data_IF_406001381479
#
_entry.id   IF_406001381479
#
_cell.length_a   1.000
_cell.length_b   1.000
_cell.length_c   1.000
_cell.angle_alpha   90.00
_cell.angle_beta   90.00
_cell.angle_gamma   90.00
#
_symmetry.space_group_name_H-M   'P 1'
#
loop_
_entity.id
_entity.type
_entity.pdbx_description
1 polymer ?
#
# COMPACT_ATOMS: atom_id res chain seq x y z
N UNK A 1 -47.23 46.53 -4.90
CA UNK A 1 -46.48 46.31 -5.87
C UNK A 1 -46.96 44.59 -5.80
N UNK A 2 -47.16 43.86 -6.86
CA UNK A 2 -47.88 42.21 -6.39
C UNK A 2 -46.71 41.52 -6.71
N UNK A 3 -46.17 39.96 -5.86
CA UNK A 3 -45.16 39.69 -6.71
C UNK A 3 -45.20 38.80 -7.78
N UNK A 4 -44.34 38.26 -8.46
CA UNK A 4 -43.99 37.36 -9.36
C UNK A 4 -44.84 36.41 -9.50
N UNK A 5 -45.42 35.83 -10.79
CA UNK A 5 -45.70 34.42 -10.78
C UNK A 5 -44.85 33.34 -11.51
N UNK A 6 -44.53 32.28 -11.15
CA UNK A 6 -43.96 31.47 -11.49
C UNK A 6 -43.83 30.94 -12.53
N UNK A 7 -43.26 30.70 -13.57
CA UNK A 7 -43.70 30.11 -15.26
C UNK A 7 -43.54 28.91 -15.41
N UNK A 8 -44.44 27.95 -15.31
CA UNK A 8 -44.41 26.24 -15.39
C UNK A 8 -43.67 25.62 -16.35
N UNK A 9 -42.82 25.07 -16.47
CA UNK A 9 -42.01 24.46 -17.73
C UNK A 9 -42.93 23.79 -18.16
N UNK A 10 -42.70 24.29 -19.97
CA UNK A 10 -43.53 23.02 -20.95
C UNK A 10 -42.47 22.05 -21.34
N UNK A 11 -43.27 20.80 -20.86
CA UNK A 11 -42.74 19.41 -21.67
C UNK A 11 -42.12 19.20 -23.03
N UNK A 12 -40.97 19.61 -23.80
CA UNK A 12 -40.39 19.23 -25.18
C UNK A 12 -40.35 17.59 -25.03
N UNK A 13 -41.27 16.66 -25.75
CA UNK A 13 -41.36 15.88 -26.28
C UNK A 13 -40.26 15.40 -27.51
N UNK A 14 -39.08 15.61 -27.28
CA UNK A 14 -37.96 14.60 -28.03
C UNK A 14 -38.60 13.58 -28.20
N UNK A 15 -38.97 13.61 -30.03
CA UNK A 15 -39.42 12.40 -30.65
C UNK A 15 -38.03 11.27 -31.39
N UNK A 16 -37.58 10.95 -30.68
CA UNK A 16 -36.34 9.77 -30.54
C UNK A 16 -36.46 9.23 -32.38
N UNK A 17 -35.63 9.76 -33.25
CA UNK A 17 -35.63 9.03 -34.51
C UNK A 17 -34.49 7.69 -34.53
N UNK A 18 -35.34 6.81 -35.30
CA UNK A 18 -34.48 5.72 -35.35
C UNK A 18 -33.65 5.96 -36.33
N UNK A 19 -32.20 5.83 -36.04
CA UNK A 19 -31.58 5.30 -36.91
C UNK A 19 -31.69 3.69 -37.78
N UNK A 20 -30.65 4.48 -39.15
CA UNK A 20 -31.01 3.04 -40.31
C UNK A 20 -30.17 1.73 -39.34
N UNK A 21 -30.80 0.60 -39.57
CA UNK A 21 -29.65 -0.42 -39.13
C UNK A 21 -28.86 -0.42 -40.16
N UNK A 22 -27.42 -0.56 -40.73
CA UNK A 22 -27.00 -1.03 -41.44
C UNK A 22 -26.69 -2.92 -41.38
N UNK A 23 -27.41 -3.54 -41.80
CA UNK A 23 -26.83 -5.15 -41.74
C UNK A 23 -25.38 -5.56 -42.30
N UNK A 24 -24.74 -5.75 -41.58
CA UNK A 24 -23.77 -6.42 -42.23
C UNK A 24 -23.51 -8.28 -42.59
N UNK A 25 -23.65 -8.11 -43.61
CA UNK A 25 -23.72 -9.95 -44.04
C UNK A 25 -22.62 -10.65 -43.00
N UNK A 26 -23.65 -11.85 -42.64
CA UNK A 26 -22.52 -12.61 -41.83
C UNK A 26 -21.98 -13.84 -42.69
N UNK A 27 -20.42 -14.50 -42.66
CA UNK A 27 -19.83 -15.00 -43.45
C UNK A 27 -20.39 -16.17 -43.30
N UNK A 28 -20.74 -17.45 -44.46
CA UNK A 28 -21.38 -18.12 -44.41
C UNK A 28 -20.28 -19.66 -43.72
N UNK A 29 -21.39 -20.53 -43.05
CA UNK A 29 -20.33 -21.65 -42.18
C UNK A 29 -20.10 -22.77 -43.53
N UNK A 30 -18.44 -23.04 -42.98
CA UNK A 30 -18.68 -24.11 -43.99
C UNK A 30 -19.22 -25.24 -43.98
N UNK A 31 -19.41 -25.91 -45.04
CA UNK A 31 -20.38 -27.17 -45.13
C UNK A 31 -19.79 -28.41 -44.01
N UNK A 32 -20.93 -29.09 -43.46
CA UNK A 32 -20.53 -29.81 -42.16
C UNK A 32 -20.60 -31.18 -42.80
N UNK A 33 -19.05 -31.96 -43.12
CA UNK A 33 -18.49 -33.16 -43.82
C UNK A 33 -18.93 -34.34 -42.52
N UNK A 34 -19.71 -35.75 -42.81
CA UNK A 34 -20.23 -36.65 -42.43
C UNK A 34 -18.87 -37.33 -41.54
N UNK A 35 -18.45 -38.20 -40.50
CA UNK A 35 -17.23 -38.88 -40.14
C UNK A 35 -17.05 -39.98 -40.78
N UNK A 36 -15.65 -40.13 -41.67
CA UNK A 36 -15.70 -41.27 -42.60
C UNK A 36 -15.59 -42.66 -41.93
N UNK A 37 -15.33 -43.95 -42.09
CA UNK A 37 -15.26 -45.21 -41.55
C UNK A 37 -13.27 -45.22 -40.76
N UNK A 38 -13.39 -45.43 -39.75
CA UNK A 38 -12.11 -45.16 -38.53
C UNK A 38 -11.40 -46.35 -39.64
N UNK A 39 -10.46 -46.38 -40.03
CA UNK A 39 -9.12 -47.22 -40.33
C UNK A 39 -8.63 -47.86 -38.86
N UNK A 40 -8.14 -48.83 -39.07
CA UNK A 40 -7.32 -49.55 -38.15
C UNK A 40 -5.90 -49.20 -37.80
N UNK A 41 -5.72 -48.74 -37.02
CA UNK A 41 -3.97 -48.19 -36.61
C UNK A 41 -3.15 -49.82 -37.08
N UNK A 42 -2.26 -48.96 -37.58
CA UNK A 42 -0.70 -50.24 -37.57
C UNK A 42 -0.33 -50.62 -36.45
N UNK A 43 -0.47 -51.91 -35.78
CA UNK A 43 0.41 -52.01 -34.48
C UNK A 43 1.45 -52.12 -34.61
N UNK A 44 2.60 -51.23 -34.14
CA UNK A 44 3.71 -51.50 -33.53
C UNK A 44 4.04 -52.54 -32.51
N UNK A 45 5.03 -53.65 -33.30
CA UNK A 45 5.26 -55.22 -32.54
C UNK A 45 5.93 -54.13 -31.19
N UNK A 46 5.68 -54.67 -29.95
CA UNK A 46 6.63 -55.02 -28.84
C UNK A 46 7.83 -55.62 -29.19
N UNK A 47 8.95 -54.59 -29.67
CA UNK A 47 10.30 -55.10 -29.02
C UNK A 47 10.48 -55.55 -27.38
N UNK A 48 11.12 -56.20 -27.07
CA UNK A 48 11.72 -56.74 -25.65
C UNK A 48 12.86 -56.25 -25.29
N UNK A 49 12.59 -55.32 -24.56
CA UNK A 49 14.05 -54.45 -24.43
C UNK A 49 15.12 -55.26 -23.81
N UNK A 50 16.40 -55.50 -24.68
CA UNK A 50 17.20 -55.54 -24.10
C UNK A 50 17.81 -55.01 -22.59
N UNK A 51 18.20 -56.27 -21.58
CA UNK A 51 18.17 -55.32 -20.49
C UNK A 51 19.88 -54.99 -20.69
N UNK A 52 20.08 -53.88 -20.16
CA UNK A 52 21.50 -53.21 -20.46
C UNK A 52 21.56 -53.30 -18.61
N UNK A 53 23.47 -53.84 -18.54
CA UNK A 53 23.92 -53.77 -17.48
C UNK A 53 24.57 -52.55 -16.67
N UNK A 54 23.84 -51.17 -16.73
CA UNK A 54 24.00 -49.61 -16.78
C UNK A 54 23.54 -49.41 -15.09
N UNK A 55 22.76 -50.75 -14.53
CA UNK A 55 22.45 -50.17 -13.09
C UNK A 55 23.51 -49.75 -11.75
N UNK A 56 24.98 -50.59 -12.23
CA UNK A 56 25.88 -50.02 -11.19
C UNK A 56 26.42 -48.46 -11.58
N UNK A 57 26.65 -48.16 -13.02
CA UNK A 57 26.82 -46.91 -13.08
C UNK A 57 25.92 -45.63 -13.04
N UNK A 58 24.36 -45.98 -12.87
CA UNK A 58 23.48 -45.19 -12.62
C UNK A 58 23.24 -44.82 -11.36
N UNK A 59 23.71 -46.35 -10.65
CA UNK A 59 23.45 -45.82 -9.02
C UNK A 59 24.70 -45.40 -8.43
N UNK A 60 26.27 -45.31 -8.86
CA UNK A 60 27.04 -44.39 -8.88
C UNK A 60 26.78 -42.81 -9.22
N UNK A 61 26.43 -42.89 -10.17
CA UNK A 61 26.51 -41.48 -10.23
C UNK A 61 25.14 -40.39 -9.91
N UNK A 62 24.09 -41.59 -9.09
CA UNK A 62 23.05 -40.79 -8.34
C UNK A 62 23.71 -40.51 -6.99
N UNK A 63 24.14 -41.31 -6.44
CA UNK A 63 25.15 -41.22 -5.34
C UNK A 63 25.84 -40.31 -5.35
N UNK A 64 26.94 -40.03 -6.37
CA UNK A 64 28.02 -38.82 -6.58
C UNK A 64 26.69 -37.40 -6.70
N UNK A 65 26.07 -37.41 -7.25
CA UNK A 65 24.95 -36.41 -7.30
C UNK A 65 24.07 -35.73 -6.18
N UNK A 66 24.17 -37.06 -5.30
CA UNK A 66 23.40 -36.88 -3.76
C UNK A 66 24.33 -36.45 -2.61
N UNK A 67 25.64 -36.76 -3.34
CA UNK A 67 26.67 -36.45 -2.34
C UNK A 67 27.35 -34.90 -2.30
N UNK A 68 27.37 -34.33 -3.74
CA UNK A 68 27.32 -33.04 -4.31
C UNK A 68 26.23 -32.19 -3.69
N UNK A 69 25.22 -32.96 -3.81
CA UNK A 69 23.90 -31.87 -3.29
C UNK A 69 23.73 -31.72 -1.98
N UNK A 70 24.14 -32.68 -1.06
CA UNK A 70 24.60 -32.66 0.17
C UNK A 70 25.44 -31.64 0.41
N UNK A 71 27.13 -31.84 -0.18
CA UNK A 71 27.62 -30.58 0.54
C UNK A 71 27.21 -29.40 -0.41
N UNK A 72 26.78 -29.14 -1.14
CA UNK A 72 26.41 -27.85 -1.65
C UNK A 72 25.05 -27.35 -0.78
N UNK A 73 24.39 -28.24 -0.23
CA UNK A 73 23.62 -27.26 1.05
C UNK A 73 23.78 -27.26 2.38
N UNK A 74 25.00 -28.42 2.74
CA UNK A 74 25.84 -28.05 3.72
C UNK A 74 26.60 -27.11 3.55
N UNK A 75 27.46 -26.45 2.77
CA UNK A 75 27.67 -25.12 2.32
C UNK A 75 27.11 -24.07 2.25
N UNK A 76 26.30 -24.06 1.68
CA UNK A 76 25.19 -22.97 2.12
C UNK A 76 24.88 -23.10 3.18
N UNK A 77 24.25 -24.00 3.88
CA UNK A 77 23.56 -23.85 5.45
C UNK A 77 24.74 -23.39 6.59
N UNK A 78 26.03 -23.72 6.41
CA UNK A 78 26.95 -23.27 6.84
C UNK A 78 27.63 -21.58 6.91
N UNK A 79 27.49 -21.40 5.99
CA UNK A 79 27.88 -19.58 5.21
C UNK A 79 26.20 -18.98 5.19
N UNK A 80 25.12 -19.35 5.16
CA UNK A 80 23.75 -18.57 5.43
C UNK A 80 23.58 -18.20 6.78
N UNK A 81 24.57 -18.88 8.04
CA UNK A 81 24.22 -18.56 9.32
C UNK A 81 25.28 -17.06 9.54
N UNK A 82 25.00 -16.55 9.77
CA UNK A 82 25.06 -14.87 9.63
C UNK A 82 24.63 -13.74 8.77
N UNK A 83 23.19 -13.63 8.57
CA UNK A 83 23.09 -12.51 7.65
C UNK A 83 21.01 -12.54 7.65
N UNK A 84 20.96 -12.66 9.12
CA UNK A 84 18.99 -11.75 9.11
C UNK A 84 19.18 -10.67 8.81
N UNK A 85 18.70 -10.40 7.87
CA UNK A 85 17.92 -9.11 7.17
C UNK A 85 16.80 -8.83 8.21
N UNK A 86 17.58 -8.53 9.16
CA UNK A 86 16.52 -7.61 10.10
C UNK A 86 15.59 -6.42 10.34
N UNK A 87 14.64 -6.43 9.62
CA UNK A 87 13.53 -5.04 9.84
C UNK A 87 14.03 -4.11 10.97
N UNK A 88 14.48 -3.23 10.69
CA UNK A 88 14.31 -2.26 11.86
C UNK A 88 13.04 -2.07 12.34
N UNK A 89 12.70 -2.46 13.41
CA UNK A 89 12.03 -1.98 14.32
C UNK A 89 10.90 -2.45 14.94
N UNK A 90 10.92 -3.79 15.55
CA UNK A 90 10.13 -4.37 16.12
C UNK A 90 10.46 -3.99 18.18
N UNK A 91 11.01 -3.68 18.98
CA UNK A 91 11.39 -3.55 20.00
C UNK A 91 10.73 -1.66 20.95
N UNK A 92 10.56 -1.05 19.94
CA UNK A 92 10.01 0.37 20.45
C UNK A 92 9.17 1.43 19.92
N UNK A 93 7.96 1.06 20.24
CA UNK A 93 6.77 1.89 20.11
C UNK A 93 6.79 2.60 21.37
N UNK A 94 7.09 3.75 21.89
CA UNK A 94 6.79 3.91 23.13
C UNK A 94 5.38 4.51 23.16
N UNK A 95 4.44 3.55 24.28
CA UNK A 95 3.37 4.01 24.80
C UNK A 95 3.18 5.19 25.83
N UNK A 96 2.80 6.66 24.65
CA UNK A 96 2.85 7.36 25.99
C UNK A 96 1.60 7.72 26.56
N UNK A 97 1.85 7.33 27.72
CA UNK A 97 0.75 7.59 28.58
C UNK A 97 0.88 8.73 28.74
N UNK A 98 -0.11 9.83 28.92
CA UNK A 98 -0.28 11.12 29.51
C UNK A 98 0.37 11.64 30.42
N UNK A 99 1.64 12.10 30.65
CA UNK A 99 2.37 12.83 32.27
C UNK A 99 1.58 13.41 32.40
N UNK A 100 0.76 13.84 33.53
CA UNK A 100 0.05 14.87 34.36
C UNK A 100 1.19 15.98 34.08
N UNK A 101 0.50 16.81 33.97
CA UNK A 101 1.46 18.62 34.14
C UNK A 101 1.29 18.66 35.66
N UNK A 102 2.70 18.96 35.97
CA UNK A 102 2.97 19.83 37.31
C UNK A 102 2.25 20.59 37.40
N UNK A 103 1.09 20.62 38.80
CA UNK A 103 0.12 21.85 38.97
C UNK A 103 1.64 22.73 39.78
N UNK A 104 1.84 24.07 39.24
CA UNK A 104 2.53 24.89 40.05
C UNK A 104 2.17 25.89 41.33
N UNK A 105 2.76 24.95 42.67
CA UNK A 105 2.43 25.46 43.78
C UNK A 105 2.50 27.10 44.09
N UNK A 106 2.00 27.74 43.42
CA UNK A 106 1.66 28.99 43.84
C UNK A 106 1.68 29.36 45.56
N UNK A 107 2.86 29.95 46.24
CA UNK A 107 2.55 30.73 47.35
C UNK A 107 1.59 31.62 47.34
N UNK A 108 0.79 31.60 48.06
CA UNK A 108 0.53 33.24 48.60
C UNK A 108 0.60 33.73 49.94
N UNK A 109 1.11 34.55 50.31
CA UNK A 109 1.06 35.25 51.09
C UNK A 109 -0.34 36.13 51.70
N UNK A 110 -1.03 36.30 52.78
CA UNK A 110 -2.09 36.98 52.77
C UNK A 110 -1.79 38.45 53.34
N UNK A 111 -2.10 39.51 52.57
CA UNK A 111 -2.28 40.94 52.41
C UNK A 111 -3.89 41.70 52.73
N UNK A 112 -4.29 41.91 53.66
CA UNK A 112 -5.61 42.19 54.06
C UNK A 112 -5.71 43.44 53.38
N UNK A 113 -7.16 43.66 53.16
CA UNK A 113 -7.49 44.94 52.39
C UNK A 113 -8.51 45.03 52.48
N UNK A 114 -9.55 45.77 52.82
CA UNK A 114 -11.41 45.72 52.86
C UNK A 114 -11.71 46.05 51.40
N UNK A 115 -12.69 45.51 51.32
CA UNK A 115 -13.95 45.37 50.29
C UNK A 115 -14.62 46.85 49.39
N UNK A 116 -14.49 45.98 48.07
CA UNK A 116 -15.20 47.57 47.36
C UNK A 116 -16.01 46.28 46.24
N UNK A 117 -16.96 46.22 46.58
CA UNK A 117 -18.11 45.81 45.93
C UNK A 117 -18.33 46.57 44.74
N UNK A 118 -17.95 45.95 43.23
CA UNK A 118 -17.99 46.09 42.09
C UNK A 118 -18.39 45.14 41.29
N UNK A 119 -20.00 44.72 40.80
CA UNK A 119 -20.24 44.30 39.81
C UNK A 119 -19.44 44.71 38.41
N UNK A 120 -19.07 44.18 37.42
CA UNK A 120 -20.06 44.38 35.76
C UNK A 120 -20.21 43.27 35.44
N UNK A 121 -21.22 42.98 35.02
CA UNK A 121 -22.12 42.49 33.93
C UNK A 121 -20.97 42.12 32.74
N UNK A 122 -20.09 41.21 32.75
CA UNK A 122 -19.50 40.73 31.84
C UNK A 122 -19.52 39.58 31.03
N UNK A 123 -20.48 39.68 30.55
CA UNK A 123 -20.78 38.18 29.04
C UNK A 123 -19.31 37.93 28.72
N UNK A 124 -18.39 36.98 29.33
CA UNK A 124 -17.57 36.48 28.62
C UNK A 124 -18.06 35.44 26.69
N UNK A 125 -17.40 36.17 25.69
CA UNK A 125 -17.73 35.14 24.77
C UNK A 125 -16.84 33.96 24.75
N UNK A 126 -17.58 32.90 25.18
CA UNK A 126 -16.85 31.47 25.13
C UNK A 126 -16.76 31.30 23.45
N UNK A 127 -15.18 32.00 23.31
CA UNK A 127 -14.27 31.35 22.26
C UNK A 127 -14.36 29.27 22.27
N UNK A 128 -15.21 28.86 21.43
CA UNK A 128 -15.10 27.62 21.15
C UNK A 128 -14.40 27.44 20.79
N UNK A 129 -12.52 27.67 20.99
CA UNK A 129 -11.39 26.77 20.21
C UNK A 129 -12.21 25.54 19.72
N UNK A 130 -12.52 25.52 18.55
CA UNK A 130 -12.54 24.02 18.01
C UNK A 130 -11.90 23.41 18.25
N UNK A 131 -11.86 22.15 18.73
CA UNK A 131 -10.81 21.03 19.07
C UNK A 131 -9.91 20.54 17.96
N UNK A 132 -8.84 20.67 17.68
CA UNK A 132 -8.15 20.03 16.41
C UNK A 132 -8.65 18.20 16.18
N UNK A 133 -9.35 17.91 15.11
CA UNK A 133 -9.10 16.35 14.98
C UNK A 133 -8.67 15.62 15.42
N UNK A 134 -8.60 14.59 15.82
CA UNK A 134 -7.55 13.21 16.57
C UNK A 134 -7.44 12.21 16.11
N UNK A 135 -6.50 11.41 15.74
CA UNK A 135 -6.35 9.68 14.94
C UNK A 135 -7.36 9.22 16.49
N UNK A 136 -8.30 7.82 15.22
CA UNK A 136 -9.31 7.28 15.64
C UNK A 136 -8.73 5.97 15.68
N UNK A 137 -7.68 5.51 17.09
CA UNK A 137 -7.21 4.72 17.05
C UNK A 137 -8.27 3.16 17.05
N UNK A 138 -8.97 2.59 15.85
CA UNK A 138 -9.32 1.77 15.16
C UNK A 138 -9.04 1.06 13.54
N UNK A 139 -9.28 0.02 13.65
CA UNK A 139 -8.88 -0.59 12.32
C UNK A 139 -10.17 -0.86 11.37
N UNK A 140 -10.72 -2.06 11.10
CA UNK A 140 -11.95 -2.31 10.56
C UNK A 140 -12.98 -1.39 10.38
N UNK A 141 -13.26 -0.70 11.78
CA UNK A 141 -14.41 0.05 12.21
C UNK A 141 -14.03 1.93 11.79
N UNK A 142 -12.54 2.31 11.13
CA UNK A 142 -11.94 3.10 11.91
C UNK A 142 -12.93 4.41 10.60
N UNK A 143 -12.98 5.48 11.00
CA UNK A 143 -13.93 6.98 10.30
C UNK A 143 -13.45 6.57 8.82
N UNK A 144 -11.85 6.44 8.76
CA UNK A 144 -11.78 6.69 6.81
C UNK A 144 -12.09 5.65 6.08
N UNK A 145 -12.44 4.54 6.80
CA UNK A 145 -13.57 3.35 5.70
C UNK A 145 -14.92 3.31 5.83
N UNK A 146 -15.24 4.75 5.97
CA UNK A 146 -16.66 4.82 5.92
C UNK A 146 -17.05 5.17 4.68
N UNK A 147 -18.34 5.02 3.89
CA UNK A 147 -18.48 5.06 2.58
C UNK A 147 -18.11 6.59 2.43
N UNK A 148 -17.98 6.79 0.87
CA UNK A 148 -17.84 8.32 0.31
C UNK A 148 -17.18 8.73 0.35
N UNK A 149 -15.60 8.21 1.33
CA UNK A 149 -14.51 8.49 1.23
C UNK A 149 -13.38 8.27 0.35
N UNK A 150 -12.52 9.23 -0.37
CA UNK A 150 -11.77 8.86 -1.39
C UNK A 150 -10.77 9.81 -1.64
N UNK A 151 -9.88 9.12 -2.71
CA UNK A 151 -8.83 9.70 -3.04
C UNK A 151 -9.27 11.05 -4.44
N UNK A 152 -9.06 12.03 -3.98
CA UNK A 152 -9.15 13.13 -5.11
C UNK A 152 -8.15 13.61 -5.82
N UNK A 153 -8.83 13.41 -7.25
CA UNK A 153 -8.20 13.76 -8.50
C UNK A 153 -6.97 14.83 -8.54
N UNK A 154 -6.16 14.97 -8.53
CA UNK A 154 -5.23 16.04 -8.93
C UNK A 154 -3.99 15.95 -10.00
N UNK A 155 -3.65 17.45 -10.28
CA UNK A 155 -3.13 17.27 -11.31
C UNK A 155 -1.52 17.15 -10.74
N UNK A 156 -0.36 16.45 -11.27
CA UNK A 156 0.73 16.45 -10.88
C UNK A 156 2.04 17.26 -11.46
N UNK A 157 2.95 17.88 -10.92
CA UNK A 157 3.78 18.07 -11.75
C UNK A 157 4.73 17.72 -11.33
N UNK A 158 6.12 17.00 -12.03
CA UNK A 158 7.02 16.24 -11.71
C UNK A 158 8.47 16.57 -12.33
N UNK A 159 9.28 16.63 -11.71
CA UNK A 159 10.29 17.06 -12.88
C UNK A 159 10.77 15.78 -13.49
N UNK A 160 11.37 15.68 -14.37
CA UNK A 160 12.24 14.59 -15.23
C UNK A 160 13.08 13.80 -14.41
N UNK A 161 12.93 12.56 -14.50
CA UNK A 161 13.19 11.21 -13.66
C UNK A 161 14.28 10.99 -13.95
N UNK A 162 15.05 10.83 -12.81
CA UNK A 162 16.82 10.22 -12.30
C UNK A 162 16.58 9.05 -11.44
N UNK A 163 17.43 7.99 -11.98
CA UNK A 163 17.75 6.92 -10.88
C UNK A 163 18.56 7.12 -10.17
N UNK A 164 19.60 8.05 -10.26
CA UNK A 164 20.75 8.34 -8.75
C UNK A 164 20.22 8.88 -7.94
N UNK A 165 20.92 8.96 -6.95
CA UNK A 165 20.32 9.71 -5.67
C UNK A 165 19.94 11.04 -5.86
N UNK A 166 19.96 12.18 -6.22
CA UNK A 166 19.90 13.54 -6.18
C UNK A 166 18.42 13.30 -6.80
N UNK A 167 18.32 12.55 -8.03
CA UNK A 167 17.54 12.63 -9.34
C UNK A 167 16.16 12.03 -8.29
N UNK A 168 15.98 11.27 -7.09
CA UNK A 168 15.72 10.21 -6.79
C UNK A 168 14.87 11.37 -5.58
N UNK A 169 15.79 11.92 -5.17
CA UNK A 169 15.41 13.15 -4.08
C UNK A 169 14.35 14.03 -4.51
N UNK A 170 14.58 14.60 -5.81
CA UNK A 170 14.30 15.55 -6.08
C UNK A 170 12.51 15.48 -6.41
N UNK A 171 12.58 13.97 -7.47
CA UNK A 171 11.37 13.59 -7.75
C UNK A 171 10.42 13.28 -6.51
N UNK A 172 10.73 12.51 -5.29
CA UNK A 172 9.61 12.91 -4.28
C UNK A 172 9.74 13.58 -3.60
N UNK A 173 10.33 14.44 -3.88
CA UNK A 173 10.03 15.70 -2.78
C UNK A 173 8.97 16.46 -3.72
N UNK A 174 9.16 16.21 -4.88
CA UNK A 174 8.04 17.12 -6.12
C UNK A 174 6.91 16.08 -6.04
N UNK A 175 6.58 14.95 -5.62
CA UNK A 175 5.39 14.00 -5.37
C UNK A 175 5.14 14.28 -4.06
N UNK A 176 5.57 14.78 -3.01
CA UNK A 176 4.87 14.84 -1.88
C UNK A 176 3.61 15.90 -1.95
N UNK A 177 3.58 17.04 -2.30
CA UNK A 177 2.47 17.83 -1.80
C UNK A 177 1.18 17.45 -3.16
N UNK A 178 1.73 16.19 -4.16
CA UNK A 178 0.84 15.73 -4.92
C UNK A 178 -0.08 14.45 -3.85
N UNK A 179 0.59 13.78 -2.74
CA UNK A 179 0.35 12.60 -2.34
C UNK A 179 -0.76 13.58 -1.41
N UNK A 180 -0.27 14.96 -0.54
CA UNK A 180 -1.12 15.36 0.50
C UNK A 180 -2.44 16.23 -0.15
N UNK A 181 -2.46 16.67 -1.53
CA UNK A 181 -3.34 17.47 -2.30
C UNK A 181 -4.56 16.12 -2.12
N UNK A 182 -4.02 14.90 -2.85
CA UNK A 182 -5.03 13.53 -3.45
C UNK A 182 -5.53 13.54 -1.70
N UNK A 183 -4.99 13.14 -0.35
CA UNK A 183 -5.42 12.53 0.45
C UNK A 183 -5.88 13.47 1.82
N UNK A 184 -6.10 14.83 1.98
CA UNK A 184 -6.62 16.02 2.34
C UNK A 184 -7.93 16.07 2.23
N UNK A 185 -8.45 16.28 1.51
CA UNK A 185 -10.28 15.16 1.32
C UNK A 185 -10.81 14.63 1.60
N UNK A 186 -10.41 13.45 1.61
CA UNK A 186 -10.60 12.39 2.55
C UNK A 186 -10.38 12.45 4.57
N UNK A 187 -9.05 12.92 4.46
CA UNK A 187 -9.26 13.37 6.20
C UNK A 187 -10.06 14.17 6.40
N UNK A 188 -10.26 15.65 5.79
CA UNK A 188 -11.52 16.22 6.19
C UNK A 188 -12.53 15.65 6.08
N UNK A 189 -13.42 14.94 5.07
CA UNK A 189 -14.80 14.45 5.22
C UNK A 189 -14.82 13.37 6.33
N UNK A 190 -13.45 12.62 6.73
CA UNK A 190 -13.69 11.51 7.75
C UNK A 190 -13.50 12.36 9.02
N UNK A 191 -13.34 13.38 9.28
CA UNK A 191 -13.04 14.35 10.59
C UNK A 191 -11.79 14.20 11.39
N UNK A 192 -10.37 13.44 10.51
CA UNK A 192 -9.31 12.97 11.27
C UNK A 192 -8.20 13.56 10.49
N UNK A 193 -7.44 13.85 11.85
CA UNK A 193 -5.83 14.92 11.26
C UNK A 193 -5.18 14.03 9.94
N UNK A 194 -4.87 14.56 9.43
CA UNK A 194 -4.21 14.81 8.36
C UNK A 194 -2.38 15.60 8.76
N UNK A 195 -1.84 15.08 9.18
CA UNK A 195 -0.11 15.72 9.65
C UNK A 195 0.44 15.39 8.32
N UNK A 196 1.26 16.62 7.96
CA UNK A 196 2.56 16.77 7.39
C UNK A 196 3.29 15.88 7.39
N UNK A 197 3.86 14.71 6.59
CA UNK A 197 5.11 13.55 6.43
C UNK A 197 6.61 14.31 6.13
N UNK A 198 7.11 14.07 6.71
CA UNK A 198 9.08 14.28 6.61
C UNK A 198 9.24 13.08 5.21
N UNK A 199 10.17 13.21 4.63
CA UNK A 199 10.88 12.84 3.69
C UNK A 199 12.09 12.59 3.97
N UNK A 200 12.82 11.32 4.18
CA UNK A 200 14.25 11.43 3.84
C UNK A 200 14.62 10.36 2.54
N UNK A 201 15.50 10.71 1.68
CA UNK A 201 16.46 10.27 0.68
C UNK A 201 17.32 9.68 1.49
N UNK A 202 17.65 8.22 1.59
CA UNK A 202 18.78 7.96 1.88
C UNK A 202 19.80 7.27 1.39
N UNK A 203 20.91 7.35 1.10
CA UNK A 203 22.41 6.79 0.65
C UNK A 203 23.24 5.61 1.34
N UNK A 204 22.64 5.77 2.58
CA UNK A 204 23.80 5.30 3.80
C UNK A 204 22.87 5.00 5.13
N UNK A 205 23.49 4.27 5.82
CA UNK A 205 23.27 3.85 7.06
C UNK A 205 22.02 4.84 7.97
N UNK A 206 21.39 4.56 8.62
CA UNK A 206 20.52 5.86 9.61
C UNK A 206 19.93 5.15 10.63
N UNK A 207 20.45 5.80 11.94
CA UNK A 207 19.11 5.34 13.05
C UNK A 207 17.85 5.60 12.83
N UNK A 208 16.54 5.71 12.91
CA UNK A 208 15.37 5.97 13.00
C UNK A 208 14.82 5.78 14.96
N UNK A 209 13.43 5.99 15.14
CA UNK A 209 12.86 6.32 16.11
C UNK A 209 12.21 4.29 16.35
N UNK A 210 12.02 3.77 15.00
CA UNK A 210 11.96 2.20 14.08
C UNK A 210 12.97 1.52 14.62
N UNK A 211 14.24 2.19 14.74
CA UNK A 211 15.48 1.20 14.85
C UNK A 211 16.79 1.55 13.35
N UNK A 212 17.33 0.52 13.33
CA UNK A 212 18.77 1.04 12.29
C UNK A 212 18.05 0.27 10.50
N UNK A 213 18.12 1.54 9.50
CA UNK A 213 17.79 1.40 8.08
C UNK A 213 19.17 1.38 7.42
N UNK A 214 19.45 0.54 6.98
CA UNK A 214 20.70 0.10 5.77
C UNK A 214 20.40 0.74 4.48
N UNK A 215 21.17 0.90 3.53
CA UNK A 215 21.18 1.01 2.41
C UNK A 215 20.74 -0.60 1.74
N UNK A 216 20.61 -1.53 2.08
CA UNK A 216 20.02 -2.95 1.81
C UNK A 216 19.08 -3.21 2.18
N UNK A 217 18.25 -1.96 3.06
CA UNK A 217 16.43 -2.39 3.24
C UNK A 217 15.69 -1.91 2.39
N UNK A 218 14.77 -1.75 1.82
CA UNK A 218 13.43 -0.87 1.52
C UNK A 218 13.26 0.21 1.75
N UNK A 219 12.50 1.03 1.39
CA UNK A 219 11.55 1.80 1.96
C UNK A 219 10.83 1.41 3.18
N UNK A 220 11.11 2.55 4.21
CA UNK A 220 9.60 2.29 5.25
C UNK A 220 8.68 3.51 5.83
N UNK A 221 8.38 3.75 6.32
CA UNK A 221 7.67 4.61 6.96
C UNK A 221 7.78 4.64 8.65
N UNK A 222 8.35 5.50 9.19
CA UNK A 222 8.01 5.82 10.74
C UNK A 222 8.01 6.78 11.38
N UNK A 223 6.97 6.66 12.34
CA UNK A 223 6.33 7.95 13.06
C UNK A 223 6.56 9.39 12.24
N UNK A 224 5.71 9.35 11.15
CA UNK A 224 5.46 10.97 10.26
C UNK A 224 7.04 10.78 9.46
N UNK A 225 7.38 10.18 9.43
CA UNK A 225 8.88 10.09 8.19
C UNK A 225 8.72 8.60 7.42
N UNK A 226 8.76 9.06 6.04
CA UNK A 226 9.26 8.16 4.98
C UNK A 226 10.36 8.08 4.44
N UNK A 227 11.42 7.10 4.93
CA UNK A 227 12.83 6.94 4.32
C UNK A 227 13.01 6.01 2.85
N UNK A 228 13.28 6.97 2.10
CA UNK A 228 13.30 6.00 0.99
C UNK A 228 14.87 5.83 0.80
N UNK A 229 14.90 4.68 0.26
CA UNK A 229 16.44 4.14 0.22
C UNK A 229 16.98 3.93 -1.57
N UNK A 230 17.64 5.56 -1.47
CA UNK A 230 17.73 5.68 -2.95
C UNK A 230 18.56 4.86 -3.58
N UNK A 231 19.29 3.97 -2.90
CA UNK A 231 20.73 2.65 -3.35
C UNK A 231 19.95 1.53 -4.03
N UNK A 232 19.51 1.23 -3.07
CA UNK A 232 18.48 0.18 -3.07
C UNK A 232 17.81 -0.23 -4.39
N UNK A 233 16.38 0.85 -4.67
CA UNK A 233 16.22 0.57 -5.59
C UNK A 233 16.85 1.13 -7.13
N UNK A 234 17.90 1.84 -6.98
CA UNK A 234 19.06 1.94 -8.56
C UNK A 234 19.69 0.91 -8.55
N UNK A 235 20.14 0.15 -7.50
CA UNK A 235 21.25 -0.91 -7.22
C UNK A 235 20.80 -2.43 -7.33
N UNK A 236 19.84 -2.58 -6.32
CA UNK A 236 19.38 -3.88 -5.82
C UNK A 236 18.56 -4.21 -6.63
N UNK A 237 16.89 -3.57 -6.94
CA UNK A 237 16.10 -3.66 -7.66
C UNK A 237 16.12 -3.60 -8.93
N UNK A 238 17.20 -2.86 -9.15
CA UNK A 238 17.65 -2.04 -11.08
C UNK A 238 16.69 -1.90 -11.38
N UNK A 239 15.51 -0.79 -10.90
CA UNK A 239 14.45 -0.55 -11.09
C UNK A 239 14.53 0.27 -12.83
N UNK A 240 16.04 0.95 -13.13
CA UNK A 240 16.34 1.54 -14.04
C UNK A 240 15.54 2.95 -14.35
N UNK A 241 15.05 3.55 -15.11
CA UNK A 241 14.61 5.50 -15.06
C UNK A 241 13.12 4.83 -15.27
N UNK A 242 12.25 3.71 -14.95
CA UNK A 242 11.03 3.20 -14.64
C UNK A 242 10.24 4.17 -13.46
N UNK A 243 10.35 5.44 -13.70
CA UNK A 243 9.68 6.56 -12.53
C UNK A 243 8.52 6.31 -11.81
N UNK A 244 7.91 5.09 -12.68
CA UNK A 244 6.37 4.71 -11.97
C UNK A 244 6.57 3.99 -11.06
N UNK A 245 8.00 2.84 -10.94
CA UNK A 245 7.99 1.99 -9.88
C UNK A 245 8.22 2.65 -8.62
N UNK A 246 9.35 3.89 -9.04
CA UNK A 246 9.68 4.75 -7.79
C UNK A 246 8.39 5.60 -7.00
N UNK A 247 7.72 5.81 -7.86
CA UNK A 247 6.34 6.29 -7.18
C UNK A 247 5.17 5.98 -6.70
N UNK A 248 5.18 4.62 -7.36
CA UNK A 248 4.56 3.47 -6.32
C UNK A 248 5.03 3.19 -5.04
N UNK A 249 5.67 2.93 -4.62
CA UNK A 249 7.07 3.09 -3.62
C UNK A 249 6.60 4.12 -2.55
N UNK A 250 6.74 5.45 -3.19
CA UNK A 250 6.34 6.51 -2.21
C UNK A 250 4.91 6.60 -2.14
N UNK A 251 4.29 6.16 -2.96
CA UNK A 251 2.48 6.11 -3.01
C UNK A 251 2.18 4.90 -1.36
N UNK A 252 3.11 3.76 -1.96
CA UNK A 252 3.17 3.01 -0.59
C UNK A 252 3.30 2.99 0.71
N UNK A 253 4.45 3.98 0.89
CA UNK A 253 4.83 4.62 1.75
C UNK A 253 4.05 5.47 2.35
N UNK A 254 3.94 6.19 1.69
CA UNK A 254 2.46 6.88 2.10
C UNK A 254 1.22 6.72 2.93
N UNK A 255 0.76 5.56 1.96
CA UNK A 255 -0.53 4.73 2.67
C UNK A 255 -0.13 4.28 3.53
N UNK A 256 1.04 4.09 4.30
CA UNK A 256 1.27 3.73 5.82
C UNK A 256 1.24 4.83 6.79
N UNK A 257 1.80 6.40 5.71
CA UNK A 257 1.22 7.63 6.72
C UNK A 257 -0.04 8.25 6.93
N UNK A 258 -0.98 7.65 5.61
CA UNK A 258 -2.95 7.55 5.93
C UNK A 258 -2.78 6.62 6.90
N UNK A 259 -2.59 5.45 7.17
CA UNK A 259 -2.97 4.54 8.37
C UNK A 259 -2.51 4.86 9.60
N UNK A 260 -1.22 5.72 9.83
CA UNK A 260 -0.35 6.37 10.88
C UNK A 260 -1.44 7.44 11.43
N UNK A 261 -1.69 8.84 9.99
CA UNK A 261 -2.69 9.86 10.45
C UNK A 261 -4.20 9.54 11.11
N UNK A 262 -4.67 8.56 10.65
CA UNK A 262 -5.94 7.99 10.87
C UNK A 262 -5.98 7.22 12.05
N UNK A 263 -4.26 6.59 12.86
CA UNK A 263 -4.99 5.74 14.02
C UNK A 263 -5.08 4.39 13.39
N UNK A 264 -5.29 4.14 12.19
CA UNK A 264 -5.26 2.51 11.92
C UNK A 264 -4.00 1.73 12.41
N UNK A 265 -2.77 2.44 11.77
CA UNK A 265 -1.79 2.03 11.88
C UNK A 265 -0.95 1.08 13.50
N UNK A 266 -1.80 2.47 14.42
CA UNK A 266 -1.31 2.26 15.71
C UNK A 266 -1.74 1.13 16.49
N UNK A 267 -3.58 1.05 16.11
CA UNK A 267 -4.46 -0.24 16.74
C UNK A 267 -4.05 -1.51 16.02
N UNK A 268 -3.43 -1.02 14.94
CA UNK A 268 -3.05 -2.51 14.03
C UNK A 268 -1.67 -2.82 14.58
N UNK A 269 -0.58 -2.28 15.03
CA UNK A 269 0.09 -2.58 15.81
C UNK A 269 0.34 -3.57 17.66
N UNK A 270 -0.46 -2.71 18.19
CA UNK A 270 -0.89 -3.21 19.93
C UNK A 270 -1.60 -4.10 19.17
N UNK A 271 -2.56 -4.64 18.72
CA UNK A 271 -3.42 -6.22 18.13
C UNK A 271 -2.06 -6.81 17.77
N UNK A 272 -1.13 -6.92 16.69
CA UNK A 272 0.03 -7.64 16.40
C UNK A 272 0.70 -8.53 17.94
N UNK A 273 1.28 -6.83 18.32
CA UNK A 273 1.66 -7.59 20.08
C UNK A 273 1.02 -8.24 20.55
N UNK A 274 -0.08 -7.80 21.29
CA UNK A 274 -0.97 -8.43 21.65
C UNK A 274 -1.04 -10.47 21.10
N UNK A 275 -0.53 -10.85 20.35
CA UNK A 275 -1.07 -12.02 19.28
C UNK A 275 0.54 -12.33 19.23
N UNK A 276 1.37 -11.61 19.18
CA UNK A 276 3.13 -11.83 19.02
C UNK A 276 3.16 -11.79 17.05
N UNK A 277 4.28 -10.64 16.98
CA UNK A 277 4.23 -10.64 15.78
C UNK A 277 4.55 -11.68 14.72
N UNK A 278 5.41 -12.55 15.37
CA UNK A 278 5.96 -13.95 13.93
C UNK A 278 5.13 -15.04 14.11
N UNK A 279 3.86 -15.00 15.04
CA UNK A 279 2.81 -15.95 14.80
C UNK A 279 2.20 -16.09 13.73
N UNK A 280 1.45 -17.00 13.21
CA UNK A 280 0.39 -16.92 11.73
C UNK A 280 -0.81 -15.51 12.03
N UNK A 281 -1.14 -15.54 13.52
CA UNK A 281 -2.18 -14.15 13.59
C UNK A 281 -1.05 -12.98 13.61
N UNK A 282 -0.48 -12.69 14.21
CA UNK A 282 0.72 -12.02 13.49
C UNK A 282 0.67 -11.48 12.25
N UNK A 283 1.78 -12.06 11.86
CA UNK A 283 1.94 -11.96 10.59
C UNK A 283 0.48 -12.07 9.59
N UNK A 284 -0.29 -12.40 9.81
CA UNK A 284 -1.74 -11.84 8.98
C UNK A 284 -2.43 -10.60 8.86
N UNK A 285 -2.18 -9.97 10.64
CA UNK A 285 -2.20 -8.50 11.02
C UNK A 285 -1.09 -7.51 10.00
N UNK A 286 -0.39 -7.94 9.83
CA UNK A 286 1.29 -7.77 9.20
C UNK A 286 0.55 -7.59 7.62
N UNK A 287 -0.43 -8.43 7.23
CA UNK A 287 -0.46 -8.56 5.61
C UNK A 287 -1.71 -8.17 5.47
N UNK A 288 -2.15 -7.77 6.39
CA UNK A 288 -3.72 -6.64 6.77
C UNK A 288 -3.17 -5.57 6.23
N UNK A 289 -2.31 -5.12 6.59
CA UNK A 289 -1.91 -3.62 7.35
C UNK A 289 -0.81 -3.02 5.68
N UNK A 290 -0.34 -4.12 5.14
CA UNK A 290 0.84 -4.12 3.93
C UNK A 290 -0.35 -3.72 3.43
N UNK A 291 -1.45 -4.42 2.45
CA UNK A 291 -2.05 -4.79 1.55
C UNK A 291 -2.89 -3.39 1.88
N UNK A 292 -3.45 -2.91 2.53
CA UNK A 292 -3.98 -1.46 3.03
C UNK A 292 -3.15 -0.44 2.47
N UNK A 293 -1.97 -0.67 2.32
CA UNK A 293 -1.13 0.35 1.86
C UNK A 293 -0.81 0.79 0.76
N UNK A 294 -0.64 -0.96 0.15
CA UNK A 294 -0.76 -0.96 -1.61
C UNK A 294 -2.03 -0.24 -2.01
N UNK A 295 -3.42 -0.62 -0.99
CA UNK A 295 -4.59 0.00 -2.21
C UNK A 295 -4.92 1.27 -2.08
N UNK A 296 -4.24 2.14 -0.88
CA UNK A 296 -4.43 3.48 -0.87
C UNK A 296 -3.13 3.64 -2.19
N UNK A 297 -1.75 3.70 -1.88
CA UNK A 297 -0.85 3.84 -2.80
C UNK A 297 -1.29 3.94 -4.12
N UNK A 298 -2.20 2.56 -4.60
CA UNK A 298 -3.03 2.41 -6.43
C UNK A 298 -4.32 3.71 -6.40
N UNK A 299 -4.75 4.03 -4.70
CA UNK A 299 -5.52 4.61 -5.48
C UNK A 299 -5.18 6.30 -5.70
N UNK A 300 -3.57 7.06 -5.04
CA UNK A 300 -3.11 8.05 -5.70
C UNK A 300 -2.85 7.57 -6.37
N UNK A 301 -2.41 6.41 -7.24
CA UNK A 301 -1.87 6.39 -8.82
C UNK A 301 -2.73 6.86 -9.91
N UNK A 302 -4.30 6.37 -9.30
CA UNK A 302 -5.59 6.36 -10.07
C UNK A 302 -6.23 8.06 -10.01
N UNK A 303 -5.92 8.38 -9.17
CA UNK A 303 -6.20 9.69 -8.98
C UNK A 303 -5.13 10.68 -9.75
N UNK A 304 -4.46 11.03 -9.73
CA UNK A 304 -3.26 11.29 -10.54
C UNK A 304 -2.86 10.83 -11.79
N UNK A 305 -3.13 9.65 -12.36
CA UNK A 305 -2.77 9.24 -13.75
C UNK A 305 -3.53 10.32 -14.70
N UNK A 306 -2.35 10.48 -15.99
CA UNK A 306 -3.02 11.11 -17.05
C UNK A 306 -2.80 12.33 -16.65
N UNK A 307 -2.98 12.82 -15.11
CA UNK A 307 -3.22 14.12 -14.96
C UNK A 307 -1.18 14.90 -14.99
N UNK A 308 -1.46 16.14 -15.37
CA UNK A 308 -0.04 16.82 -15.51
C UNK A 308 1.33 15.99 -16.02
N UNK A 309 2.67 15.83 -14.85
CA UNK A 309 3.88 14.45 -15.66
C UNK A 309 3.57 13.33 -15.59
N UNK A 310 2.99 13.05 -14.62
CA UNK A 310 2.32 11.55 -14.56
C UNK A 310 1.42 10.92 -15.13
N UNK A 311 1.91 10.61 -16.97
CA UNK A 311 1.91 9.96 -17.61
C UNK A 311 0.76 8.23 -17.73
N UNK A 312 0.21 8.17 -18.83
CA UNK A 312 -0.13 6.42 -18.65
C UNK A 312 1.09 5.62 -18.92
N UNK A 313 1.95 5.65 -19.63
CA UNK A 313 3.15 4.86 -19.22
C UNK A 313 3.87 4.66 -17.47
N UNK A 314 3.55 6.03 -17.03
CA UNK A 314 4.08 6.15 -15.83
C UNK A 314 2.96 5.30 -14.49
N UNK A 315 1.98 5.69 -14.85
CA UNK A 315 1.12 5.18 -14.06
C UNK A 315 1.41 3.42 -13.84
N UNK A 316 0.88 2.82 -14.93
CA UNK A 316 0.77 1.56 -15.85
C UNK A 316 2.23 0.65 -14.81
N UNK A 317 3.24 1.75 -14.46
CA UNK A 317 5.03 0.82 -14.33
C UNK A 317 4.62 0.83 -12.83
N UNK A 318 3.89 1.75 -12.41
CA UNK A 318 3.56 2.00 -10.79
C UNK A 318 1.91 0.54 -11.04
N UNK A 319 1.07 0.61 -11.39
CA UNK A 319 -0.04 -0.09 -11.58
C UNK A 319 0.93 -2.27 -11.43
N UNK A 320 1.89 -2.02 -12.33
CA UNK A 320 2.44 -2.98 -12.40
C UNK A 320 3.42 -3.69 -11.34
N UNK A 321 4.32 -2.36 -10.65
CA UNK A 321 5.19 -2.74 -9.43
C UNK A 321 4.52 -3.26 -8.22
N UNK A 322 2.95 -2.68 -7.58
CA UNK A 322 2.61 -2.93 -6.75
C UNK A 322 2.06 -4.57 -7.33
N UNK A 323 1.74 -4.68 -8.36
CA UNK A 323 0.97 -6.37 -8.59
C UNK A 323 2.74 -7.32 -8.58
N UNK A 324 3.84 -6.60 -8.62
CA UNK A 324 4.74 -7.45 -8.83
C UNK A 324 5.72 -7.97 -7.47
N UNK A 325 5.09 -7.22 -6.15
CA UNK A 325 5.31 -7.27 -4.84
C UNK A 325 4.52 -8.07 -3.80
N UNK A 326 5.34 -8.68 -2.36
CA UNK A 326 4.82 -9.72 -1.95
C UNK A 326 5.50 -10.42 -1.53
N UNK A 327 5.33 -11.70 -0.60
CA UNK A 327 5.70 -13.08 -0.28
C UNK A 327 6.45 -13.79 -1.40
N UNK A 328 7.15 -13.53 -2.38
CA UNK A 328 7.72 -14.60 -3.05
C UNK A 328 8.92 -13.88 -3.78
N UNK A 329 10.06 -15.08 -4.07
CA UNK A 329 10.21 -16.35 -3.53
C UNK A 329 10.27 -16.19 -2.00
N UNK A 330 9.56 -17.22 -1.08
CA UNK A 330 9.64 -17.32 0.25
C UNK A 330 11.11 -18.23 0.58
N UNK A 331 12.10 -17.34 0.67
CA UNK A 331 13.26 -18.32 1.06
C UNK A 331 13.62 -18.33 2.31
N UNK A 332 12.62 -18.59 3.17
CA UNK A 332 12.86 -18.86 4.56
C UNK A 332 12.44 -17.23 4.92
N UNK A 333 11.78 -16.28 4.46
CA UNK A 333 11.29 -15.15 5.30
C UNK A 333 9.88 -15.39 5.84
N UNK A 334 9.72 -14.73 6.77
CA UNK A 334 8.51 -14.32 7.55
C UNK A 334 7.64 -13.70 6.08
N UNK A 335 6.24 -14.06 5.98
CA UNK A 335 4.80 -13.86 4.83
C UNK A 335 3.88 -12.76 5.48
N UNK A 336 4.92 -11.91 5.51
CA UNK A 336 3.99 -10.52 5.85
C UNK A 336 3.62 -9.38 5.40
N UNK A 337 3.79 -9.77 3.89
CA UNK A 337 3.03 -8.54 3.21
C UNK A 337 2.58 -9.42 2.05
N UNK A 338 1.99 -10.56 1.92
CA UNK A 338 0.80 -11.36 1.35
C UNK A 338 1.54 -11.83 -0.30
N UNK A 339 1.17 -12.68 -0.63
CA UNK A 339 1.32 -13.10 -2.31
C UNK A 339 1.41 -11.75 -2.95
N UNK A 340 2.19 -12.22 -4.28
CA UNK A 340 2.10 -11.40 -5.27
C UNK A 340 0.63 -11.01 -5.74
N UNK A 341 -0.08 -12.04 -6.24
CA UNK A 341 -0.82 -12.28 -6.91
C UNK A 341 -2.68 -11.51 -5.85
N UNK A 342 -2.64 -11.41 -4.38
CA UNK A 342 -2.99 -10.91 -3.34
C UNK A 342 -2.68 -9.54 -3.56
N UNK A 343 -1.64 -9.30 -3.32
CA UNK A 343 -1.19 -7.62 -3.63
C UNK A 343 -1.65 -7.11 -4.80
N UNK A 344 -1.70 -7.79 -6.05
CA UNK A 344 -2.15 -6.99 -7.50
C UNK A 344 -3.62 -7.01 -7.59
N UNK A 345 -4.44 -7.69 -6.63
CA UNK A 345 -5.58 -7.75 -6.49
C UNK A 345 -6.20 -6.82 -5.28
N UNK A 346 -4.88 -5.94 -4.50
CA UNK A 346 -6.07 -5.01 -3.22
C UNK A 346 -5.44 -3.56 -4.61
N UNK A 347 -3.87 -3.92 -5.25
CA UNK A 347 -3.71 -2.54 -6.02
C UNK A 347 -4.77 -2.52 -7.04
N UNK A 348 -5.47 -3.36 -7.78
CA UNK A 348 -6.39 -3.32 -9.03
C UNK A 348 -7.70 -2.43 -8.19
N UNK A 349 -8.35 -3.40 -7.03
CA UNK A 349 -9.40 -2.17 -6.24
C UNK A 349 -9.30 -1.34 -5.75
N UNK A 350 -7.83 -0.97 -5.35
CA UNK A 350 -7.31 0.85 -5.21
C UNK A 350 -7.84 1.59 -6.45
N UNK A 351 -7.08 0.87 -7.38
CA UNK A 351 -7.15 1.97 -8.47
C UNK A 351 -8.65 1.82 -9.33
N UNK A 352 -9.61 0.86 -9.25
CA UNK A 352 -10.81 1.29 -9.92
C UNK A 352 -11.80 1.80 -9.06
N UNK A 353 -11.32 1.56 -7.72
CA UNK A 353 -12.60 2.05 -6.89
C UNK A 353 -12.08 3.27 -6.46
N UNK A 354 -12.49 4.61 -6.06
CA UNK A 354 -11.98 5.73 -5.47
C UNK A 354 -12.82 5.65 -4.33
N UNK A 355 -12.95 4.26 -2.95
CA UNK A 355 -13.63 4.23 -2.02
C UNK A 355 -12.32 3.98 -1.22
N UNK A 356 -11.85 4.54 -0.13
CA UNK A 356 -11.56 3.82 1.45
C UNK A 356 -12.12 2.78 2.19
N UNK A 357 -13.29 2.56 2.30
CA UNK A 357 -13.71 1.41 2.48
C UNK A 357 -13.65 0.28 1.61
N UNK A 358 -13.11 0.19 0.47
CA UNK A 358 -13.16 -0.82 -0.81
C UNK A 358 -11.29 -1.49 -0.32
N UNK A 359 -10.62 -0.60 -0.02
CA UNK A 359 -9.41 -1.01 0.88
C UNK A 359 -9.37 -1.22 2.11
N UNK A 360 -10.26 -1.45 3.20
CA UNK A 360 -10.52 -2.20 4.35
C UNK A 360 -10.17 -3.26 4.31
N UNK A 361 -9.24 -3.79 4.29
CA UNK A 361 -8.52 -5.11 4.61
C UNK A 361 -8.54 -5.89 6.09
N UNK A 362 -8.67 -5.11 7.24
CA UNK A 362 -9.31 -5.36 8.85
C UNK A 362 -10.83 -5.85 8.63
N UNK A 363 -11.34 -5.75 7.81
CA UNK A 363 -13.01 -6.33 7.55
C UNK A 363 -12.56 -7.50 6.57
N UNK A 364 -11.71 -8.01 5.98
CA UNK A 364 -11.74 -8.51 4.89
C UNK A 364 -11.37 -9.93 5.30
N UNK A 365 -11.94 -11.37 4.40
CA UNK A 365 -11.56 -12.27 4.99
C UNK A 365 -10.30 -12.88 4.77
N UNK A 366 -9.86 -13.69 5.84
CA UNK A 366 -8.45 -13.84 5.65
C UNK A 366 -7.84 -14.71 4.56
N UNK A 367 -8.38 -15.14 3.80
CA UNK A 367 -7.90 -15.88 2.35
C UNK A 367 -7.95 -15.01 1.52
N UNK A 368 -8.61 -13.73 1.67
CA UNK A 368 -8.32 -11.83 0.95
C UNK A 368 -6.81 -11.22 1.41
N UNK A 369 -6.62 -11.79 2.33
CA UNK A 369 -4.99 -11.30 2.91
C UNK A 369 -4.15 -12.79 2.95
N UNK A 370 -3.86 -13.72 2.39
CA UNK A 370 -2.76 -14.28 2.36
C UNK A 370 -1.73 -14.71 1.78
#
# INVERSE_FOLDING_TARGET
>A
MPPPVAARPVAVQAQLATAPTVRIPRPAAPPWSPPGPAHPAPGWGHVAPRRSSAGPLVAVALALVAVLGIGVVGLVAVNSSSTRTAEPGYDRYPTQTPAARPTATGTRTPSNGPSATRSPTGSTPTSTTSAQPKPVYRTSDNPLSAQGIGAAPTTCQLPRFSPDPAGQDAFYRAALPCLEAVWAPAFHAARLPLKPVELRTITGNVKTPCGNLTQEDTAYYCDGVIYMTALYYSQREKLGNRAGKYLAVLAHEYGHHVQGSSGILKAGWDRMYEVGPETPAGLELSRRKELQATCFGAMFIAAVGGKGSVDRTMANDAAQDFGDRGDWPNNGKPRDHGRPEVNRAWANQGARSNSTAQCNTWAAPSDSVA
#
